data_IF_072224660153
#
_entry.id   IF_072224660153
#
_cell.length_a   1.000
_cell.length_b   1.000
_cell.length_c   1.000
_cell.angle_alpha   90.00
_cell.angle_beta   90.00
_cell.angle_gamma   90.00
#
_symmetry.space_group_name_H-M   'P 1'
#
loop_
_entity.id
_entity.type
_entity.pdbx_description
1 polymer ?
#
# COMPACT_ATOMS: atom_id res chain seq x y z
N UNK A 1 54.53 -9.76 -28.29
CA UNK A 1 53.40 -9.52 -28.26
C UNK A 1 52.53 -11.08 -28.28
N UNK A 2 52.71 -12.24 -28.74
CA UNK A 2 52.29 -13.28 -28.69
C UNK A 2 51.84 -13.90 -27.22
N UNK A 3 52.92 -13.72 -26.25
CA UNK A 3 52.08 -14.24 -24.95
C UNK A 3 51.46 -13.19 -23.78
N UNK A 4 51.31 -12.18 -24.20
CA UNK A 4 50.70 -11.01 -23.65
C UNK A 4 48.83 -11.09 -24.03
N UNK A 5 48.65 -11.86 -25.51
CA UNK A 5 47.42 -12.00 -26.22
C UNK A 5 46.60 -13.25 -25.86
N UNK A 6 47.34 -14.17 -25.55
CA UNK A 6 47.25 -15.45 -24.38
C UNK A 6 47.29 -15.09 -22.91
N UNK A 7 47.30 -14.47 -21.97
CA UNK A 7 46.99 -13.97 -20.65
C UNK A 7 46.02 -13.23 -20.48
N UNK A 8 45.73 -12.02 -21.52
CA UNK A 8 44.14 -11.49 -21.28
C UNK A 8 43.21 -12.50 -21.83
N UNK A 9 43.73 -13.61 -22.84
CA UNK A 9 42.64 -14.55 -23.16
C UNK A 9 42.23 -15.36 -22.31
N UNK A 10 42.92 -15.66 -21.05
CA UNK A 10 42.62 -16.69 -19.69
C UNK A 10 42.09 -15.79 -18.56
N UNK A 11 42.39 -14.58 -18.94
CA UNK A 11 42.21 -13.72 -17.68
C UNK A 11 40.96 -12.75 -17.81
N UNK A 12 40.55 -12.85 -19.16
CA UNK A 12 39.38 -12.29 -19.95
C UNK A 12 38.15 -12.95 -19.12
N UNK A 13 37.68 -12.42 -18.13
CA UNK A 13 35.83 -12.03 -18.02
C UNK A 13 34.96 -12.94 -18.11
N UNK A 14 35.33 -14.22 -17.03
CA UNK A 14 34.40 -14.54 -16.09
C UNK A 14 33.76 -13.11 -15.41
N UNK A 15 33.05 -12.04 -15.39
CA UNK A 15 32.55 -11.45 -14.72
C UNK A 15 30.88 -12.14 -14.79
N UNK A 16 30.63 -13.59 -14.21
CA UNK A 16 29.76 -13.95 -13.43
C UNK A 16 29.14 -13.19 -13.14
N UNK A 17 28.30 -12.53 -13.09
CA UNK A 17 27.16 -11.94 -12.84
C UNK A 17 26.75 -12.92 -11.84
N UNK A 18 27.43 -12.62 -10.64
CA UNK A 18 26.52 -13.00 -9.01
C UNK A 18 25.25 -12.38 -8.57
N UNK A 19 24.46 -13.18 -9.64
CA UNK A 19 23.12 -12.75 -9.39
C UNK A 19 22.47 -13.44 -8.04
N UNK A 20 23.02 -12.78 -6.83
CA UNK A 20 22.26 -13.38 -5.85
C UNK A 20 21.21 -13.86 -5.57
N UNK A 21 20.42 -14.93 -5.53
CA UNK A 21 18.57 -15.50 -5.90
C UNK A 21 18.46 -14.73 -4.32
N UNK A 22 17.02 -14.51 -3.77
CA UNK A 22 16.13 -14.40 -2.87
C UNK A 22 16.37 -15.47 -1.82
N UNK A 23 16.68 -16.73 -2.71
CA UNK A 23 17.22 -17.90 -1.77
C UNK A 23 18.13 -17.96 -1.04
N UNK A 24 19.40 -17.66 -1.33
CA UNK A 24 20.48 -17.41 -1.27
C UNK A 24 21.07 -16.11 -0.56
N UNK A 25 20.44 -15.14 -0.41
CA UNK A 25 19.72 -13.86 0.55
C UNK A 25 18.75 -14.16 2.00
N UNK A 26 18.47 -15.32 1.65
CA UNK A 26 17.88 -15.77 2.77
C UNK A 26 18.55 -16.75 3.90
N UNK A 27 19.32 -17.41 2.89
CA UNK A 27 20.33 -18.36 3.75
C UNK A 27 21.45 -17.44 4.52
N UNK A 28 21.83 -16.38 4.36
CA UNK A 28 22.21 -15.76 4.53
C UNK A 28 21.84 -15.42 6.10
N UNK A 29 20.73 -14.54 5.73
CA UNK A 29 20.04 -14.05 7.22
C UNK A 29 19.89 -15.09 8.20
N UNK A 30 19.98 -16.58 7.81
CA UNK A 30 19.87 -17.73 8.55
C UNK A 30 20.78 -17.47 9.35
N UNK A 31 21.75 -17.86 8.36
CA UNK A 31 23.94 -17.78 9.17
C UNK A 31 23.57 -16.78 10.11
N UNK A 32 23.40 -15.80 9.68
CA UNK A 32 23.54 -14.51 10.44
C UNK A 32 22.77 -14.40 12.02
N UNK A 33 21.95 -15.10 12.02
CA UNK A 33 20.92 -15.62 13.24
C UNK A 33 21.87 -16.73 14.03
N UNK A 34 22.43 -17.64 13.38
CA UNK A 34 23.42 -18.59 14.00
C UNK A 34 24.42 -18.27 14.52
N UNK A 35 25.08 -17.00 13.85
CA UNK A 35 26.45 -16.44 14.79
C UNK A 35 25.36 -14.94 15.72
N UNK A 36 24.08 -14.92 16.00
CA UNK A 36 23.83 -13.89 16.87
C UNK A 36 24.50 -12.36 16.43
N UNK A 37 24.57 -12.41 14.94
CA UNK A 37 23.97 -10.70 14.41
C UNK A 37 23.10 -10.21 14.18
N UNK A 38 21.95 -11.10 13.94
CA UNK A 38 20.34 -10.29 14.22
C UNK A 38 19.71 -11.26 15.23
N UNK A 39 18.70 -10.28 15.88
CA UNK A 39 17.57 -10.65 16.52
C UNK A 39 16.80 -11.56 16.15
N UNK A 40 16.04 -11.81 16.96
CA UNK A 40 15.03 -12.90 15.91
C UNK A 40 13.78 -12.31 15.58
N UNK A 41 13.52 -10.62 15.73
CA UNK A 41 12.33 -9.62 15.19
C UNK A 41 13.33 -9.05 13.72
N UNK A 42 14.15 -9.16 13.87
CA UNK A 42 15.16 -8.35 12.99
C UNK A 42 15.36 -8.92 11.79
N UNK A 43 15.30 -10.57 12.06
CA UNK A 43 14.88 -12.00 10.98
C UNK A 43 13.40 -12.01 10.22
N UNK A 44 12.59 -11.84 11.73
CA UNK A 44 11.63 -11.90 11.07
C UNK A 44 10.91 -10.94 9.83
N UNK A 45 11.12 -9.72 10.19
CA UNK A 45 11.11 -8.26 9.38
C UNK A 45 11.96 -8.21 8.29
N UNK A 46 12.89 -8.99 7.99
CA UNK A 46 14.16 -8.90 6.84
C UNK A 46 13.06 -9.79 6.06
N UNK A 47 12.73 -11.47 6.61
CA UNK A 47 12.22 -12.98 5.86
C UNK A 47 10.69 -12.14 5.25
N UNK A 48 10.12 -11.39 6.04
CA UNK A 48 8.60 -10.85 6.09
C UNK A 48 8.84 -9.80 4.60
N UNK A 49 10.08 -8.55 4.39
CA UNK A 49 9.65 -8.01 3.45
C UNK A 49 10.46 -9.02 1.98
N UNK A 50 11.19 -9.74 2.25
CA UNK A 50 11.77 -10.56 0.89
C UNK A 50 10.66 -11.37 0.24
N UNK A 51 8.99 -11.47 1.27
CA UNK A 51 8.38 -12.05 0.66
C UNK A 51 7.01 -11.47 0.36
N UNK A 52 7.42 -10.00 0.38
CA UNK A 52 6.38 -9.25 -0.29
C UNK A 52 5.56 -8.99 -1.45
N UNK A 53 6.53 -9.44 -2.07
CA UNK A 53 6.99 -9.12 -4.07
C UNK A 53 5.43 -10.90 -4.15
N UNK A 54 5.92 -12.03 -3.09
CA UNK A 54 4.72 -13.02 -3.24
C UNK A 54 3.28 -12.47 -2.34
N UNK A 55 2.98 -11.77 -2.14
CA UNK A 55 1.42 -11.52 -1.20
C UNK A 55 1.06 -10.41 -1.71
N UNK A 56 -0.18 -10.92 -1.93
CA UNK A 56 -1.21 -9.66 -3.16
C UNK A 56 -2.00 -9.09 -2.55
N UNK A 57 -2.82 -7.77 -2.96
CA UNK A 57 -3.80 -7.47 -2.19
C UNK A 57 -4.49 -7.96 -1.41
N UNK A 58 -5.39 -8.36 -1.97
CA UNK A 58 -6.36 -9.36 -1.74
C UNK A 58 -6.53 -10.19 -0.48
N UNK A 59 -4.97 -10.68 -0.08
CA UNK A 59 -4.88 -11.56 1.27
C UNK A 59 -4.15 -10.01 2.00
N UNK A 60 -4.53 -8.49 2.51
CA UNK A 60 -4.30 -7.89 3.24
C UNK A 60 -5.06 -7.10 3.61
N UNK A 61 -6.08 -6.32 2.32
CA UNK A 61 -7.05 -5.34 1.99
C UNK A 61 -8.21 -5.93 3.28
N UNK A 62 -8.56 -4.75 3.86
CA UNK A 62 -9.48 -4.61 4.44
C UNK A 62 -10.93 -4.81 3.68
N UNK A 63 -11.53 -5.28 3.45
CA UNK A 63 -12.60 -5.79 2.49
C UNK A 63 -13.87 -4.88 1.96
N UNK A 64 -13.85 -4.31 1.49
CA UNK A 64 -14.95 -3.45 1.29
C UNK A 64 -16.61 -3.50 2.51
N UNK A 65 -16.94 -4.89 2.23
CA UNK A 65 -18.38 -4.52 3.21
C UNK A 65 -18.05 -4.13 4.62
N UNK A 66 -16.51 -3.67 5.25
CA UNK A 66 -16.54 -3.18 6.55
C UNK A 66 -15.64 -1.71 6.42
N UNK A 67 -15.45 -1.34 5.17
CA UNK A 67 -15.01 -0.03 5.11
C UNK A 67 -16.00 1.15 4.69
N UNK A 68 -15.82 2.24 6.22
CA UNK A 68 -16.85 3.55 5.99
C UNK A 68 -16.63 3.91 4.44
N UNK A 69 -17.65 4.20 4.14
CA UNK A 69 -17.44 5.05 2.60
C UNK A 69 -18.66 6.05 2.80
N UNK A 70 -18.40 7.17 2.18
CA UNK A 70 -19.07 8.18 1.87
C UNK A 70 -19.91 8.59 0.58
N UNK A 71 -20.93 9.17 -0.29
CA UNK A 71 -20.99 9.46 -1.34
C UNK A 71 -20.62 11.21 -1.61
N UNK A 72 -20.40 11.18 -3.05
CA UNK A 72 -19.73 12.60 -3.12
C UNK A 72 -21.01 13.80 -3.13
N UNK A 73 -22.31 13.27 -2.86
CA UNK A 73 -23.44 14.28 -3.12
C UNK A 73 -23.69 14.31 -1.74
N UNK A 74 -23.45 13.78 -1.01
CA UNK A 74 -23.58 14.11 0.86
C UNK A 74 -23.20 15.41 1.26
N UNK A 75 -23.68 16.00 2.02
CA UNK A 75 -23.61 17.48 2.32
C UNK A 75 -22.73 17.35 3.50
N UNK A 76 -21.87 18.23 4.08
CA UNK A 76 -20.74 18.43 5.23
C UNK A 76 -21.71 18.26 6.59
N UNK A 77 -22.94 18.87 6.39
CA UNK A 77 -24.24 18.59 7.61
C UNK A 77 -24.38 16.73 7.81
N UNK A 78 -24.56 16.30 6.67
CA UNK A 78 -25.18 14.84 6.62
C UNK A 78 -23.97 14.38 7.44
N UNK A 79 -22.98 14.19 6.90
CA UNK A 79 -21.76 13.73 7.32
C UNK A 79 -21.79 14.06 8.98
N UNK A 80 -21.68 15.00 9.35
CA UNK A 80 -21.87 15.22 10.93
C UNK A 80 -22.78 14.67 11.51
N UNK A 81 -23.96 14.68 10.89
CA UNK A 81 -25.07 14.28 11.73
C UNK A 81 -25.19 12.96 11.57
N UNK A 82 -24.55 12.22 11.15
CA UNK A 82 -24.30 10.82 10.88
C UNK A 82 -24.66 10.01 12.17
N UNK A 83 -25.04 9.11 12.09
CA UNK A 83 -24.88 7.99 13.36
C UNK A 83 -23.91 7.16 13.28
N UNK A 84 -23.39 6.84 11.75
CA UNK A 84 -22.25 5.93 11.56
C UNK A 84 -20.93 6.54 12.26
N UNK A 85 -21.43 5.49 13.32
CA UNK A 85 -19.47 5.56 14.23
C UNK A 85 -18.53 5.52 14.16
N UNK A 86 -18.56 4.88 12.24
CA UNK A 86 -17.59 4.48 11.78
C UNK A 86 -16.75 5.57 10.83
N UNK A 87 -17.37 6.70 10.32
CA UNK A 87 -17.74 7.31 9.66
C UNK A 87 -16.34 8.66 10.67
N UNK A 88 -16.77 8.89 11.61
CA UNK A 88 -16.43 9.47 12.75
C UNK A 88 -15.03 8.80 13.35
N UNK A 89 -14.61 7.77 13.16
CA UNK A 89 -13.41 6.97 13.85
C UNK A 89 -12.28 6.84 12.76
N UNK A 90 -12.73 7.10 11.37
CA UNK A 90 -11.36 7.01 10.64
C UNK A 90 -10.91 7.84 9.86
N UNK A 91 -9.80 8.32 9.98
CA UNK A 91 -8.65 9.62 9.56
C UNK A 91 -9.32 9.87 7.86
N UNK A 92 -9.55 8.93 7.11
CA UNK A 92 -9.63 8.84 5.33
C UNK A 92 -10.86 7.79 4.92
N UNK A 93 -11.77 8.90 4.34
CA UNK A 93 -12.65 7.73 4.31
C UNK A 93 -13.06 7.69 2.29
N UNK A 94 -12.88 6.69 2.09
CA UNK A 94 -13.63 6.47 -0.12
C UNK A 94 -14.62 6.97 -0.20
N UNK A 95 -14.67 7.68 -0.64
CA UNK A 95 -16.05 8.70 -1.56
C UNK A 95 -16.71 7.72 -2.83
N UNK A 96 -17.70 6.94 -2.77
CA UNK A 96 -18.34 6.85 -4.08
C UNK A 96 -18.88 8.08 -4.70
N UNK A 97 -19.20 7.71 -6.33
CA UNK A 97 -20.06 8.43 -7.54
C UNK A 97 -21.41 8.58 -6.65
N UNK A 98 -22.14 9.66 -7.05
CA UNK A 98 -23.96 9.36 -6.62
C UNK A 98 -24.54 8.23 -7.40
N UNK A 99 -24.14 7.18 -8.15
CA UNK A 99 -24.29 6.05 -8.33
C UNK A 99 -24.17 4.68 -7.67
N UNK A 100 -22.78 5.24 -6.59
CA UNK A 100 -22.12 4.01 -5.52
C UNK A 100 -21.61 2.99 -6.52
N UNK A 101 -21.52 3.59 -7.84
CA UNK A 101 -20.80 2.66 -8.65
C UNK A 101 -19.06 2.47 -8.81
N UNK A 102 -18.75 3.33 -8.56
CA UNK A 102 -17.31 4.01 -8.40
C UNK A 102 -16.25 4.75 -7.53
N UNK A 103 -15.18 4.30 -7.00
CA UNK A 103 -14.45 5.00 -5.98
C UNK A 103 -14.47 6.24 -6.62
N UNK A 104 -14.19 7.62 -6.11
CA UNK A 104 -13.76 8.83 -7.04
C UNK A 104 -12.50 9.26 -6.38
N UNK A 105 -12.19 8.80 -5.14
CA UNK A 105 -11.51 9.16 -4.60
C UNK A 105 -11.75 9.05 -2.89
N UNK A 106 -10.54 9.79 -2.12
CA UNK A 106 -10.82 9.62 -0.41
C UNK A 106 -11.09 11.20 0.03
N UNK A 107 -11.56 10.92 1.11
CA UNK A 107 -11.55 12.72 2.17
C UNK A 107 -11.03 12.50 3.41
N UNK A 108 -10.52 13.58 3.88
CA UNK A 108 -9.64 13.44 5.39
C UNK A 108 -10.88 14.09 5.99
N UNK A 109 -11.20 13.08 6.94
CA UNK A 109 -11.93 13.60 7.68
C UNK A 109 -11.59 15.14 8.46
N UNK A 110 -10.09 15.46 8.90
CA UNK A 110 -10.38 16.80 9.13
C UNK A 110 -10.41 17.87 7.81
N UNK A 111 -10.33 17.90 6.86
CA UNK A 111 -10.44 18.78 5.99
C UNK A 111 -12.48 19.11 5.74
N UNK A 112 -13.02 18.11 6.34
CA UNK A 112 -14.60 17.78 6.41
C UNK A 112 -14.61 18.75 8.04
N UNK A 113 -13.83 18.60 9.09
CA UNK A 113 -14.38 19.27 10.25
C UNK A 113 -14.11 20.75 9.96
N UNK A 114 -12.80 21.06 9.44
CA UNK A 114 -12.01 22.42 9.27
C UNK A 114 -13.32 22.72 8.66
N UNK A 115 -14.06 22.83 7.01
CA UNK A 115 -15.42 23.54 6.59
C UNK A 115 -16.18 23.75 7.59
N UNK A 116 -16.68 22.71 8.44
CA UNK A 116 -17.75 22.81 8.90
C UNK A 116 -17.58 23.72 10.12
N UNK A 117 -16.71 24.74 10.68
CA UNK A 117 -16.03 24.60 11.53
C UNK A 117 -16.25 26.36 11.40
N UNK A 118 -16.18 26.50 9.59
CA UNK A 118 -16.37 27.90 9.01
C UNK A 118 -17.54 28.36 8.32
N UNK A 119 -18.89 27.43 9.13
CA UNK A 119 -19.99 26.95 8.82
C UNK A 119 -20.68 26.90 7.39
N UNK A 120 -19.87 25.94 6.78
CA UNK A 120 -20.06 25.66 5.14
C UNK A 120 -20.86 23.89 4.85
N UNK A 121 -22.04 24.00 6.19
CA UNK A 121 -22.77 23.02 6.19
C UNK A 121 -23.70 22.14 4.65
N UNK A 122 -23.91 23.19 3.98
CA UNK A 122 -24.43 22.73 2.33
C UNK A 122 -23.27 22.61 1.76
N UNK A 123 -21.78 22.59 2.16
CA UNK A 123 -21.17 22.05 1.10
C UNK A 123 -20.69 20.69 1.01
N UNK A 124 -20.59 20.18 -0.60
CA UNK A 124 -20.69 18.42 -0.70
C UNK A 124 -19.14 18.06 -0.38
N UNK A 125 -19.17 16.80 0.32
CA UNK A 125 -17.94 15.72 0.42
C UNK A 125 -17.28 15.60 -0.71
N UNK A 126 -18.24 15.93 -2.08
CA UNK A 126 -17.22 16.07 -3.49
C UNK A 126 -16.11 17.26 -3.31
N UNK A 127 -16.65 18.54 -2.93
CA UNK A 127 -15.95 19.47 -2.95
C UNK A 127 -14.72 19.08 -2.30
N UNK A 128 -14.24 18.14 -1.61
CA UNK A 128 -13.19 18.06 -0.68
C UNK A 128 -12.27 16.92 -0.95
N UNK A 129 -12.87 15.85 -1.94
CA UNK A 129 -12.42 14.62 -2.53
C UNK A 129 -10.96 14.63 -3.21
N UNK A 130 -10.25 13.89 -2.34
CA UNK A 130 -8.28 14.02 -2.99
C UNK A 130 -8.30 12.45 -4.22
N UNK A 131 -7.35 12.75 -4.75
CA UNK A 131 -7.35 11.52 -5.84
C UNK A 131 -6.43 10.17 -4.64
N UNK A 132 -7.22 9.13 -4.83
CA UNK A 132 -6.73 7.55 -4.35
C UNK A 132 -6.03 6.87 -5.33
N UNK A 133 -5.09 6.35 -5.17
CA UNK A 133 -4.22 5.60 -5.85
C UNK A 133 -5.01 4.13 -5.43
N UNK A 134 -5.49 3.58 -6.81
CA UNK A 134 -6.35 2.44 -7.15
C UNK A 134 -5.05 1.07 -7.82
N UNK A 135 -5.58 -0.10 -7.28
CA UNK A 135 -4.60 -1.43 -8.09
C UNK A 135 -5.72 -2.26 -8.06
N UNK A 136 -5.54 -3.40 -8.58
CA UNK A 136 -5.99 -4.80 -8.74
C UNK A 136 -5.78 -5.40 -7.72
N UNK A 137 -6.92 -6.56 -7.24
CA UNK A 137 -6.95 -7.32 -6.06
C UNK A 137 -5.66 -8.43 -5.97
N UNK A 138 -5.16 -9.22 -7.12
CA UNK A 138 -3.88 -9.79 -7.92
C UNK A 138 -2.45 -8.51 -7.59
N UNK A 139 -2.44 -7.34 -7.40
CA UNK A 139 -1.54 -6.86 -7.44
C UNK A 139 -0.76 -6.68 -6.00
N UNK A 140 0.92 -7.30 -6.61
CA UNK A 140 1.76 -7.41 -5.63
C UNK A 140 2.29 -6.38 -4.33
N UNK A 141 1.74 -6.89 -3.08
CA UNK A 141 1.81 -5.40 -2.18
C UNK A 141 3.39 -4.63 -2.35
N UNK A 142 4.89 -5.59 -2.73
CA UNK A 142 5.56 -4.84 -2.69
C UNK A 142 5.54 -3.36 -3.79
N UNK A 143 4.68 -3.74 -4.69
CA UNK A 143 4.19 -2.31 -6.03
C UNK A 143 3.44 -1.60 -5.22
N UNK A 144 2.15 -2.15 -4.54
CA UNK A 144 1.66 -0.77 -3.93
C UNK A 144 2.31 -0.33 -2.56
N UNK A 145 3.01 -0.68 -2.11
CA UNK A 145 4.17 -0.39 -0.98
C UNK A 145 4.97 0.95 -1.43
N UNK A 146 5.49 0.63 -2.94
CA UNK A 146 6.63 1.64 -3.17
C UNK A 146 5.62 2.35 -4.00
N UNK A 147 4.40 2.09 -4.34
CA UNK A 147 4.00 3.63 -5.09
C UNK A 147 3.60 4.39 -3.94
N UNK A 148 3.08 3.98 -2.93
CA UNK A 148 2.41 4.34 -1.71
C UNK A 148 3.19 5.66 -1.31
N UNK A 149 4.46 4.90 -1.09
CA UNK A 149 5.97 5.84 -0.40
C UNK A 149 6.21 6.45 -1.72
N UNK A 150 5.69 6.38 -2.73
CA UNK A 150 6.39 7.55 -3.94
C UNK A 150 5.51 9.08 -4.00
N UNK A 151 3.86 8.39 -3.84
CA UNK A 151 3.16 9.72 -4.14
C UNK A 151 2.51 10.23 -2.81
N UNK A 152 3.57 9.74 -1.67
CA UNK A 152 3.30 9.72 -0.45
C UNK A 152 1.62 9.77 -0.05
N UNK A 153 1.27 8.65 -0.15
CA UNK A 153 -0.27 8.22 -0.02
C UNK A 153 -0.15 7.30 0.93
N UNK A 154 -1.24 7.12 1.89
CA UNK A 154 -1.46 6.53 2.75
C UNK A 154 -2.86 5.08 2.95
N UNK A 155 -3.57 5.59 2.05
CA UNK A 155 -4.81 4.81 1.26
C UNK A 155 -4.61 4.60 0.06
N UNK A 156 -4.88 3.58 -0.35
CA UNK A 156 -5.05 2.62 -1.94
C UNK A 156 -6.73 1.94 -1.78
N UNK A 157 -7.33 2.00 -3.01
CA UNK A 157 -8.25 1.64 -3.16
C UNK A 157 -8.13 -0.08 -4.26
N UNK A 158 -8.78 -1.14 -3.72
CA UNK A 158 -8.87 -2.24 -4.61
C UNK A 158 -10.19 -2.63 -5.05
N UNK A 159 -9.77 -3.24 -6.52
CA UNK A 159 -10.66 -3.26 -7.24
C UNK A 159 -10.71 -4.24 -8.57
N UNK A 160 -11.80 -4.44 -8.39
CA UNK A 160 -11.42 -6.23 -9.20
C UNK A 160 -11.31 -5.82 -10.73
N UNK A 161 -11.70 -6.64 -12.24
CA UNK A 161 -11.52 -6.53 -13.52
C UNK A 161 -12.45 -5.40 -14.05
N UNK A 162 -13.74 -5.53 -13.07
CA UNK A 162 -14.42 -4.90 -13.44
C UNK A 162 -14.70 -3.10 -12.96
N UNK A 163 -14.07 -2.78 -12.53
CA UNK A 163 -13.23 -1.48 -11.66
C UNK A 163 -14.47 -1.20 -10.13
N UNK A 164 -15.08 -2.26 -10.10
CA UNK A 164 -16.06 -2.27 -7.74
C UNK A 164 -14.77 -2.46 -7.17
N UNK A 165 -15.11 -1.81 -6.02
CA UNK A 165 -14.39 -1.94 -5.09
C UNK A 165 -14.47 -2.91 -4.30
N UNK A 166 -13.15 -3.59 -4.07
CA UNK A 166 -13.20 -5.11 -3.00
C UNK A 166 -12.58 -4.67 -1.78
N UNK A 167 -11.43 -3.59 -1.67
CA UNK A 167 -11.38 -3.61 0.02
C UNK A 167 -10.82 -2.42 -0.71
N UNK A 168 -9.39 -1.87 0.51
CA UNK A 168 -8.62 -0.93 0.29
C UNK A 168 -7.15 -1.60 1.00
N UNK A 169 -6.37 -1.03 1.00
CA UNK A 169 -5.10 -1.23 1.62
C UNK A 169 -4.66 0.12 1.87
N UNK A 170 -4.10 -0.01 3.29
CA UNK A 170 -3.40 0.81 4.05
C UNK A 170 -2.08 0.73 4.53
N UNK A 171 -1.30 1.96 4.87
CA UNK A 171 0.06 2.12 4.90
C UNK A 171 0.41 1.02 6.27
N UNK A 172 -0.57 1.00 6.92
CA UNK A 172 -0.44 0.21 8.58
C UNK A 172 -0.55 -1.33 8.29
N UNK A 173 -1.59 -1.58 6.92
CA UNK A 173 -1.49 -2.89 6.62
C UNK A 173 -0.02 -3.80 5.96
N UNK A 174 0.58 -2.71 5.29
CA UNK A 174 1.39 -3.07 4.74
C UNK A 174 2.64 -3.45 5.58
N UNK A 175 2.99 -2.26 6.81
CA UNK A 175 3.57 -2.26 7.57
C UNK A 175 3.31 -3.60 8.56
N UNK A 176 2.22 -4.01 8.64
CA UNK A 176 1.69 -5.34 9.55
C UNK A 176 2.08 -6.21 8.62
N UNK A 177 2.08 -6.58 7.57
CA UNK A 177 2.35 -7.49 6.94
C UNK A 177 4.12 -8.12 7.00
N UNK A 178 4.66 -6.56 6.80
CA UNK A 178 6.48 -6.77 6.95
C UNK A 178 6.78 -7.08 8.13
N UNK A 179 6.39 -6.64 8.90
CA UNK A 179 6.45 -6.49 10.78
C UNK A 179 6.10 -8.40 11.16
N UNK A 180 5.43 -9.08 10.22
CA UNK A 180 4.52 -10.30 10.84
C UNK A 180 3.81 -10.76 11.74
#
# INVERSE_FOLDING_TARGET
>A
VLLSELITRVVGSDKAQLSISREEVQAMVDVGVEEGVFKAKETKAIRSFLKLGEVHAEQIMTPATVVATVREDMTLKDFYESEDEHLHSYSRIPVYDEAEEYIKGYVLRADVLEELSEDHFAQRIGDLIRPILTFRDDEPVSNIWELMLEKKEHISVIIDEYGTMRGIVTMEDVIETMLG
#
